data_IF_144147268208
#
_entry.id   IF_144147268208
#
_cell.length_a   1.000
_cell.length_b   1.000
_cell.length_c   1.000
_cell.angle_alpha   90.00
_cell.angle_beta   90.00
_cell.angle_gamma   90.00
#
_symmetry.space_group_name_H-M   'P 1'
#
loop_
_entity.id
_entity.type
_entity.pdbx_description
1 polymer ?
#
# COMPACT_ATOMS: atom_id res chain seq x y z
N UNK A 1 8.73 -8.06 34.33
CA UNK A 1 8.09 -6.80 33.29
C UNK A 1 7.24 -7.79 32.51
N UNK A 2 6.10 -8.32 32.41
CA UNK A 2 5.22 -9.00 31.73
C UNK A 2 4.66 -8.15 30.87
N UNK A 3 4.10 -8.59 29.73
CA UNK A 3 3.44 -7.90 28.50
C UNK A 3 2.87 -6.92 28.62
N UNK A 4 1.95 -7.25 29.46
CA UNK A 4 1.01 -6.13 29.62
C UNK A 4 1.56 -4.86 30.58
N UNK A 5 2.24 -4.78 31.61
CA UNK A 5 3.27 -3.93 32.07
C UNK A 5 3.70 -2.84 31.16
N UNK A 6 4.26 -3.92 30.13
CA UNK A 6 5.40 -2.77 29.16
C UNK A 6 4.07 -2.03 28.11
N UNK A 7 3.06 -2.55 27.93
CA UNK A 7 2.03 -2.20 27.06
C UNK A 7 1.60 -0.81 28.12
N UNK A 8 1.30 -0.90 29.00
CA UNK A 8 0.65 0.30 30.32
C UNK A 8 1.69 1.14 30.32
N UNK A 9 3.12 1.32 30.28
CA UNK A 9 4.27 2.20 30.42
C UNK A 9 4.17 2.81 28.72
N UNK A 10 4.08 2.34 27.86
CA UNK A 10 4.23 2.66 26.40
C UNK A 10 2.79 3.66 26.48
N UNK A 11 1.70 3.06 26.27
CA UNK A 11 0.64 4.12 25.96
C UNK A 11 0.51 5.14 26.75
N UNK A 12 1.25 5.38 28.32
CA UNK A 12 1.37 6.21 29.21
C UNK A 12 2.40 7.24 28.59
N UNK A 13 3.95 6.58 27.62
CA UNK A 13 4.76 7.91 26.94
C UNK A 13 4.05 8.31 26.16
N UNK A 14 3.05 7.70 25.30
CA UNK A 14 2.23 8.38 23.84
C UNK A 14 1.74 9.34 24.77
N UNK A 15 1.07 9.32 25.53
CA UNK A 15 0.04 10.08 25.60
C UNK A 15 0.86 11.65 26.57
N UNK A 16 1.72 11.46 27.61
CA UNK A 16 2.83 12.44 27.64
C UNK A 16 3.31 13.15 26.74
N UNK A 17 4.00 12.16 25.05
CA UNK A 17 4.67 12.95 23.97
C UNK A 17 3.24 14.11 23.40
N UNK A 18 2.23 13.49 23.21
CA UNK A 18 0.29 13.91 22.69
C UNK A 18 0.41 15.63 23.43
N UNK A 19 0.59 15.24 25.04
CA UNK A 19 0.48 16.53 25.83
C UNK A 19 1.28 17.27 25.87
N UNK A 20 2.65 16.71 25.89
CA UNK A 20 3.76 18.12 25.39
C UNK A 20 3.76 18.66 24.57
N UNK A 21 3.25 18.64 23.47
CA UNK A 21 2.92 19.22 21.97
C UNK A 21 4.76 19.11 21.03
N UNK A 22 5.72 18.17 22.13
CA UNK A 22 6.75 18.12 20.99
C UNK A 22 6.91 16.89 20.64
N UNK A 23 7.74 17.29 19.32
CA UNK A 23 7.97 16.26 18.26
C UNK A 23 8.53 15.28 18.94
N UNK A 24 7.93 14.33 18.41
CA UNK A 24 8.16 12.49 18.87
C UNK A 24 9.65 12.45 18.97
N UNK A 25 11.13 13.28 18.48
CA UNK A 25 12.33 13.42 18.35
C UNK A 25 12.46 14.11 19.72
N UNK A 26 12.43 15.56 19.74
CA UNK A 26 12.25 16.47 20.78
C UNK A 26 12.13 15.53 22.14
N UNK A 27 11.01 14.91 22.68
CA UNK A 27 10.37 14.49 23.38
C UNK A 27 11.11 12.89 23.92
N UNK A 28 11.70 11.86 23.02
CA UNK A 28 12.71 10.93 23.26
C UNK A 28 13.84 11.87 23.29
N UNK A 29 14.44 12.60 23.23
CA UNK A 29 15.73 12.96 23.69
C UNK A 29 15.80 13.73 24.93
N UNK A 30 14.19 14.48 25.11
CA UNK A 30 14.83 15.03 26.79
C UNK A 30 14.01 13.65 28.15
N UNK A 31 13.34 12.83 27.47
CA UNK A 31 12.83 11.73 28.34
C UNK A 31 14.19 10.57 28.55
N UNK A 32 14.67 10.98 27.58
CA UNK A 32 16.21 9.67 27.30
C UNK A 32 16.08 8.69 26.55
N UNK A 33 14.74 8.32 26.20
CA UNK A 33 14.90 7.42 25.47
C UNK A 33 15.24 7.37 23.70
N UNK A 34 15.19 5.90 23.37
CA UNK A 34 15.87 5.83 22.16
C UNK A 34 14.50 6.15 21.05
N UNK A 35 14.96 6.84 19.85
CA UNK A 35 13.97 6.66 18.75
C UNK A 35 13.45 5.88 18.30
N UNK A 36 14.23 4.71 17.82
CA UNK A 36 14.23 3.74 17.36
C UNK A 36 13.24 2.59 18.54
N UNK A 37 13.52 2.35 19.42
CA UNK A 37 12.52 1.99 20.80
C UNK A 37 11.01 2.52 20.49
N UNK A 38 11.22 3.99 20.65
CA UNK A 38 9.84 4.42 20.97
C UNK A 38 8.67 3.95 19.15
N UNK A 39 9.54 4.13 17.95
CA UNK A 39 8.94 3.72 17.11
C UNK A 39 8.31 2.16 16.98
N UNK A 40 9.18 1.26 17.15
CA UNK A 40 9.02 -0.27 17.98
C UNK A 40 7.67 -0.16 18.15
N UNK A 41 7.94 0.26 19.53
CA UNK A 41 6.55 0.36 20.46
C UNK A 41 5.43 1.19 19.95
N UNK A 42 5.29 1.69 19.47
CA UNK A 42 4.41 2.70 18.41
C UNK A 42 3.46 1.64 17.75
N UNK A 43 4.74 1.02 16.73
CA UNK A 43 3.67 -0.10 16.06
C UNK A 43 3.66 -0.97 16.72
N UNK A 44 4.00 -1.87 17.44
CA UNK A 44 3.54 -2.86 18.49
C UNK A 44 2.00 -2.66 19.30
N UNK A 45 2.14 -1.29 19.67
CA UNK A 45 1.05 -1.25 20.73
C UNK A 45 -0.43 -1.05 19.07
N UNK A 46 0.24 -0.49 17.95
CA UNK A 46 -1.06 -0.06 16.70
C UNK A 46 -1.53 -1.55 16.19
N UNK A 47 -0.71 -2.81 16.79
CA UNK A 47 -1.07 -3.96 16.20
C UNK A 47 -1.49 -4.51 17.12
N UNK A 48 -1.69 -4.34 18.10
CA UNK A 48 -2.41 -5.68 19.59
C UNK A 48 -3.71 -4.79 18.98
N UNK A 49 -4.47 -3.62 18.41
CA UNK A 49 -5.59 -3.25 17.81
C UNK A 49 -6.29 -4.10 16.79
N UNK A 50 -5.59 -5.13 16.76
CA UNK A 50 -6.09 -6.13 15.40
C UNK A 50 -6.10 -5.24 14.36
N UNK A 51 -5.22 -4.55 13.53
CA UNK A 51 -5.08 -4.55 12.46
C UNK A 51 -3.88 -5.13 11.76
N UNK A 52 -4.39 -6.04 11.67
CA UNK A 52 -3.66 -6.92 10.75
C UNK A 52 -3.63 -6.21 9.00
N UNK A 53 -2.38 -5.80 8.38
CA UNK A 53 -2.46 -5.27 7.54
C UNK A 53 -3.35 -4.92 6.77
N UNK A 54 -4.15 -4.51 6.62
CA UNK A 54 -5.89 -4.40 5.97
C UNK A 54 -5.10 -4.20 4.16
N UNK A 55 -5.36 -4.83 3.67
CA UNK A 55 -5.07 -4.88 2.12
C UNK A 55 -6.55 -3.43 1.94
N UNK A 56 -6.11 -2.33 1.78
CA UNK A 56 -6.56 -1.03 1.27
C UNK A 56 -7.01 -1.63 -0.14
N UNK A 57 -8.22 -2.00 -0.52
CA UNK A 57 -8.79 -2.15 -1.55
C UNK A 57 -8.28 -0.49 -2.73
N UNK A 58 -7.40 -0.43 -3.51
CA UNK A 58 -7.22 0.63 -4.24
C UNK A 58 -8.46 0.11 -5.17
N UNK A 59 -9.41 1.69 -5.11
CA UNK A 59 -9.87 1.66 -5.88
C UNK A 59 -9.36 2.86 -6.92
N UNK A 60 -8.91 2.04 -7.99
CA UNK A 60 -8.80 2.39 -9.25
C UNK A 60 -10.22 2.91 -9.81
N UNK A 61 -10.01 4.13 -9.95
CA UNK A 61 -11.17 5.36 -10.12
C UNK A 61 -11.05 5.03 -11.44
N UNK A 62 -11.62 3.98 -12.60
CA UNK A 62 -12.12 3.90 -13.89
C UNK A 62 -12.39 5.07 -14.48
N UNK A 63 -11.85 6.21 -14.82
CA UNK A 63 -12.15 7.65 -15.43
C UNK A 63 -13.52 6.98 -16.69
N UNK A 64 -14.34 7.37 -16.88
CA UNK A 64 -15.32 6.95 -17.72
C UNK A 64 -14.47 7.27 -18.97
N UNK A 65 -13.97 5.93 -19.67
CA UNK A 65 -13.12 5.88 -20.81
C UNK A 65 -14.00 5.12 -21.45
N UNK A 66 -15.08 6.18 -22.31
CA UNK A 66 -15.81 5.71 -23.35
C UNK A 66 -15.41 4.22 -23.90
N UNK A 67 -17.00 3.53 -24.02
CA UNK A 67 -16.87 2.34 -24.33
C UNK A 67 -16.35 2.45 -26.16
N UNK A 68 -14.90 1.47 -26.15
CA UNK A 68 -14.52 1.65 -26.94
C UNK A 68 -13.40 -0.13 -26.53
N UNK A 69 -14.29 -0.97 -27.14
CA UNK A 69 -14.10 -2.51 -26.86
C UNK A 69 -12.55 -2.53 -26.91
N UNK A 70 -11.56 -3.04 -26.20
CA UNK A 70 -10.20 -3.50 -26.26
C UNK A 70 -10.14 -4.43 -26.55
N UNK A 71 -9.51 -5.08 -27.56
CA UNK A 71 -9.59 -6.81 -27.64
C UNK A 71 -8.18 -7.06 -27.71
N UNK A 72 -7.69 -7.76 -26.14
CA UNK A 72 -6.31 -8.33 -26.04
C UNK A 72 -6.23 -9.56 -26.42
N UNK A 73 -4.83 -9.60 -26.91
CA UNK A 73 -4.37 -10.96 -27.85
C UNK A 73 -3.23 -11.25 -26.90
N UNK A 74 -3.04 -12.10 -26.25
CA UNK A 74 -1.66 -12.41 -25.56
C UNK A 74 -1.31 -14.00 -26.11
N UNK A 75 0.16 -13.44 -26.75
CA UNK A 75 0.90 -14.40 -27.67
C UNK A 75 1.43 -15.34 -26.40
N UNK A 76 2.31 -16.54 -26.73
CA UNK A 76 2.72 -17.53 -26.28
C UNK A 76 4.29 -17.10 -25.60
N UNK A 77 4.69 -16.21 -26.00
CA UNK A 77 6.15 -15.18 -25.97
C UNK A 77 6.12 -14.41 -25.01
N UNK A 78 4.96 -14.50 -23.95
CA UNK A 78 4.68 -13.06 -23.31
C UNK A 78 4.04 -12.29 -23.88
N UNK A 79 4.12 -12.01 -24.65
CA UNK A 79 3.49 -10.22 -25.39
C UNK A 79 2.18 -10.01 -25.32
N UNK A 80 1.48 -9.03 -24.86
CA UNK A 80 0.07 -9.14 -24.88
C UNK A 80 0.02 -7.98 -26.01
N UNK A 81 -0.88 -7.31 -26.94
CA UNK A 81 -1.33 -6.89 -27.93
C UNK A 81 -2.47 -6.26 -27.58
N UNK A 82 -3.01 -5.26 -27.40
CA UNK A 82 -4.20 -4.36 -26.98
C UNK A 82 -4.51 -3.94 -28.02
N UNK A 83 -5.95 -3.67 -28.71
CA UNK A 83 -6.45 -3.09 -29.79
C UNK A 83 -8.06 -2.58 -29.75
N UNK A 84 -8.00 -1.42 -30.05
CA UNK A 84 -9.24 -0.85 -29.70
C UNK A 84 -10.25 -1.22 -30.56
N UNK A 85 -11.38 -1.25 -30.66
CA UNK A 85 -12.81 -1.92 -31.29
C UNK A 85 -12.65 -1.67 -32.79
N UNK A 86 -12.06 -0.91 -33.69
CA UNK A 86 -11.84 -0.31 -35.09
C UNK A 86 -11.13 -1.40 -35.96
N UNK A 87 -11.00 -2.49 -35.26
CA UNK A 87 -10.17 -3.56 -35.93
C UNK A 87 -11.41 -4.08 -37.04
N UNK A 88 -10.74 -4.07 -38.42
CA UNK A 88 -10.99 -5.22 -38.98
C UNK A 88 -10.49 -6.72 -38.92
N UNK A 89 -11.11 -7.95 -39.28
CA UNK A 89 -10.54 -8.83 -39.10
C UNK A 89 -9.16 -9.43 -40.04
N UNK A 90 -9.06 -8.57 -40.93
CA UNK A 90 -8.28 -8.82 -42.18
C UNK A 90 -6.65 -7.84 -41.50
N UNK A 91 -7.20 -6.88 -40.54
CA UNK A 91 -5.56 -6.39 -40.23
C UNK A 91 -5.00 -7.18 -38.99
N UNK A 92 -5.98 -7.72 -38.56
CA UNK A 92 -5.89 -9.01 -37.29
C UNK A 92 -4.99 -9.79 -38.04
N UNK A 93 -5.46 -10.67 -38.52
CA UNK A 93 -4.53 -11.43 -39.62
C UNK A 93 -3.15 -11.34 -40.46
N UNK A 94 -2.97 -9.85 -40.62
CA UNK A 94 -1.80 -9.16 -41.06
C UNK A 94 -0.68 -9.31 -40.03
N UNK A 95 -1.21 -8.81 -38.69
CA UNK A 95 -0.33 -8.48 -37.64
C UNK A 95 -0.37 -10.13 -37.01
N UNK A 96 -1.11 -11.28 -37.09
CA UNK A 96 -0.32 -12.41 -36.49
C UNK A 96 0.33 -13.01 -37.47
N UNK A 97 -0.13 -12.95 -38.87
CA UNK A 97 1.48 -13.25 -40.19
C UNK A 97 2.63 -12.60 -39.67
N UNK A 98 2.58 -11.54 -39.63
CA UNK A 98 4.38 -10.34 -39.19
C UNK A 98 4.77 -11.07 -37.79
N UNK A 99 3.70 -11.58 -36.85
CA UNK A 99 4.52 -11.98 -35.68
C UNK A 99 4.54 -13.64 -35.27
N UNK A 100 4.15 -13.98 -36.58
CA UNK A 100 4.26 -15.88 -37.04
C UNK A 100 5.45 -15.60 -37.81
#
# INVERSE_FOLDING_TARGET
MTSQEKHTYWTGVFTAQKQSGLSKKAFCRQEGLSLSTFYYWQQLCSQDDGQTPAIVPLILSEAPSTESASLILTLPNGCQLSFSSALTPQQLKQYIAVLS
#
